data_IF_467581686019
#
_entry.id   IF_467581686019
#
_cell.length_a   1.000
_cell.length_b   1.000
_cell.length_c   1.000
_cell.angle_alpha   90.00
_cell.angle_beta   90.00
_cell.angle_gamma   90.00
#
_symmetry.space_group_name_H-M   'P 1'
#
loop_
_entity.id
_entity.type
_entity.pdbx_description
1 polymer ?
#
# COMPACT_ATOMS: atom_id res chain seq x y z
N UNK A 1 -5.46 32.26 -13.27
CA UNK A 1 -5.23 31.77 -12.22
C UNK A 1 -4.92 30.42 -12.49
N UNK A 2 -3.87 29.86 -11.56
CA UNK A 2 -3.11 28.46 -11.92
C UNK A 2 -4.27 27.60 -11.17
N UNK A 3 -5.24 27.07 -11.93
CA UNK A 3 -6.69 25.81 -11.16
C UNK A 3 -6.07 25.28 -10.07
N UNK A 4 -4.80 24.57 -9.85
CA UNK A 4 -4.05 23.87 -9.09
C UNK A 4 -3.95 24.56 -7.72
N UNK A 5 -3.62 26.05 -7.73
CA UNK A 5 -3.26 26.83 -6.28
C UNK A 5 -4.52 26.77 -5.79
N UNK A 6 -4.18 26.46 -4.33
CA UNK A 6 -5.33 26.08 -3.40
C UNK A 6 -4.83 27.76 -2.30
N UNK A 7 -6.12 28.35 -2.53
CA UNK A 7 -5.97 29.08 -0.63
C UNK A 7 -6.53 28.71 0.31
N UNK A 8 -5.68 29.41 1.36
CA UNK A 8 -5.50 29.15 2.36
C UNK A 8 -6.69 28.57 3.16
N UNK A 9 -7.90 29.12 3.20
CA UNK A 9 -9.53 28.81 2.94
C UNK A 9 -9.54 27.19 2.47
N UNK A 10 -9.61 27.26 1.35
CA UNK A 10 -9.72 26.12 0.52
C UNK A 10 -9.06 24.62 0.75
N UNK A 11 -7.36 25.10 1.29
CA UNK A 11 -6.56 24.29 1.68
C UNK A 11 -7.19 23.34 2.91
N UNK A 12 -7.66 24.34 4.07
CA UNK A 12 -8.51 24.10 5.55
C UNK A 12 -9.41 23.18 4.74
N UNK A 13 -10.82 23.72 4.11
CA UNK A 13 -11.61 23.32 3.69
C UNK A 13 -11.08 21.46 2.89
N UNK A 14 -10.59 21.53 2.35
CA UNK A 14 -9.80 20.19 1.99
C UNK A 14 -9.62 19.12 3.15
N UNK A 15 -8.45 19.51 3.91
CA UNK A 15 -8.34 18.83 4.81
C UNK A 15 -9.08 18.63 5.57
N UNK A 16 -10.22 19.50 6.16
CA UNK A 16 -11.79 19.36 7.01
C UNK A 16 -12.39 17.65 6.32
N UNK A 17 -12.99 18.00 4.51
CA UNK A 17 -13.57 17.03 3.96
C UNK A 17 -13.02 15.71 3.87
N UNK A 18 -11.23 15.38 3.84
CA UNK A 18 -10.76 14.03 4.10
C UNK A 18 -11.13 13.44 5.90
N UNK A 19 -11.01 14.53 6.38
CA UNK A 19 -11.14 14.22 7.74
C UNK A 19 -12.62 13.73 8.11
N UNK A 20 -13.12 14.41 7.51
CA UNK A 20 -15.14 13.94 7.37
C UNK A 20 -15.23 12.29 6.84
N UNK A 21 -14.67 12.54 5.49
CA UNK A 21 -15.12 11.09 4.76
C UNK A 21 -13.98 9.99 5.18
N UNK A 22 -12.94 9.91 5.88
CA UNK A 22 -12.24 9.02 6.66
C UNK A 22 -13.09 8.30 7.93
N UNK A 23 -13.95 9.32 8.78
CA UNK A 23 -13.96 8.98 9.71
C UNK A 23 -15.31 7.84 10.06
N UNK A 24 -15.19 6.74 10.65
CA UNK A 24 -16.68 5.91 10.60
C UNK A 24 -17.95 6.68 11.16
N UNK A 25 -18.91 6.27 11.29
CA UNK A 25 -19.97 6.82 11.43
C UNK A 25 -20.23 6.04 12.82
N UNK A 26 -19.72 5.05 13.18
CA UNK A 26 -19.68 4.67 15.11
C UNK A 26 -18.53 4.79 15.40
N UNK A 27 -18.34 5.24 16.60
CA UNK A 27 -17.24 4.70 17.50
C UNK A 27 -16.99 2.74 17.42
N UNK A 28 -15.95 2.15 17.50
CA UNK A 28 -15.68 1.19 18.07
C UNK A 28 -15.75 0.88 19.14
N UNK A 29 -16.59 -0.28 19.74
CA UNK A 29 -16.49 -1.09 21.05
C UNK A 29 -14.98 -1.82 20.99
N UNK A 30 -14.48 -1.37 21.66
CA UNK A 30 -12.84 -2.50 22.30
C UNK A 30 -13.01 -2.76 23.90
N UNK A 31 -12.65 -4.47 23.95
CA UNK A 31 -12.17 -4.44 25.57
C UNK A 31 -11.35 -4.10 25.95
N UNK A 32 -10.45 -3.83 27.24
CA UNK A 32 -9.44 -2.94 28.11
C UNK A 32 -8.63 -4.20 27.21
N UNK A 33 -7.25 -3.42 26.66
CA UNK A 33 -5.84 -3.62 26.55
C UNK A 33 -5.79 -4.24 25.40
N UNK A 34 -7.21 -4.64 23.89
CA UNK A 34 -6.52 -4.81 22.82
C UNK A 34 -6.18 -3.77 22.33
N UNK A 35 -5.66 -3.89 21.58
CA UNK A 35 -4.67 -2.81 20.63
C UNK A 35 -5.41 -2.68 19.18
N UNK A 36 -5.56 -1.28 18.62
CA UNK A 36 -6.58 -1.04 17.66
C UNK A 36 -5.63 -1.67 16.02
N UNK A 37 -5.94 -2.38 15.34
CA UNK A 37 -5.48 -2.96 14.29
C UNK A 37 -5.36 -1.72 12.81
N UNK A 38 -3.85 -1.63 12.30
CA UNK A 38 -4.04 -0.74 11.20
C UNK A 38 -3.72 -2.10 10.32
N UNK A 39 -4.31 -2.38 8.94
CA UNK A 39 -4.19 -3.07 7.90
C UNK A 39 -3.94 -2.05 6.77
N UNK A 40 -3.00 -2.13 6.33
CA UNK A 40 -1.47 -1.68 5.46
C UNK A 40 -1.49 -1.96 4.15
N UNK A 41 -2.53 -1.91 2.80
CA UNK A 41 -2.64 -2.45 1.83
C UNK A 41 -1.56 -1.81 0.59
N UNK A 42 -0.42 -2.43 0.39
CA UNK A 42 0.41 -2.44 -0.80
C UNK A 42 0.12 -3.08 -2.50
N UNK A 43 0.87 -2.79 -3.41
CA UNK A 43 0.82 -2.74 -4.71
C UNK A 43 0.59 -2.20 -5.63
N UNK A 44 1.19 -2.32 -6.86
CA UNK A 44 0.95 -1.30 -8.03
C UNK A 44 -0.72 -0.81 -8.16
N UNK A 45 -0.27 0.12 -8.81
CA UNK A 45 -2.10 0.70 -9.34
C UNK A 45 -2.43 -0.12 -10.39
N UNK A 46 -4.15 -0.78 -9.55
CA UNK A 46 -4.54 -1.11 -10.49
C UNK A 46 -4.60 -2.87 -10.36
N UNK A 47 -3.91 -3.08 -8.76
CA UNK A 47 -3.68 -4.76 -8.60
C UNK A 47 -4.33 -5.49 -7.98
N UNK A 48 -5.54 -4.09 -7.97
CA UNK A 48 -6.66 -5.38 -7.05
C UNK A 48 -6.86 -5.09 -5.70
N UNK A 49 -6.27 -3.68 -5.04
CA UNK A 49 -5.83 -3.61 -3.36
C UNK A 49 -7.54 -2.87 -3.09
N UNK A 50 -8.02 -2.47 -3.65
CA UNK A 50 -10.03 -2.12 -3.45
C UNK A 50 -10.69 -3.62 -3.04
N UNK A 51 -10.09 -4.85 -3.58
CA UNK A 51 -10.86 -6.39 -3.65
C UNK A 51 -10.22 -6.59 -1.85
N UNK A 52 -9.24 -6.38 -1.26
CA UNK A 52 -8.73 -6.37 0.05
C UNK A 52 -8.92 -5.61 1.08
N UNK A 53 -9.14 -4.23 0.63
CA UNK A 53 -9.48 -3.35 1.17
C UNK A 53 -10.66 -3.68 1.66
N UNK A 54 -11.81 -4.07 0.83
CA UNK A 54 -13.22 -4.30 1.39
C UNK A 54 -13.14 -5.47 2.11
N UNK A 55 -12.56 -6.85 2.03
CA UNK A 55 -12.76 -7.45 2.77
C UNK A 55 -12.11 -7.92 3.81
N UNK A 56 -10.66 -6.53 3.99
CA UNK A 56 -11.03 -6.71 5.46
C UNK A 56 -11.60 -5.42 6.22
N UNK A 57 -12.39 -4.70 5.43
CA UNK A 57 -13.18 -3.35 5.95
C UNK A 57 -14.16 -4.34 6.64
N UNK A 58 -14.92 -4.94 5.43
CA UNK A 58 -16.47 -5.89 6.44
C UNK A 58 -15.57 -6.63 7.30
N UNK A 59 -14.72 -7.43 7.32
CA UNK A 59 -14.35 -8.07 8.32
C UNK A 59 -13.84 -7.28 9.53
N UNK A 60 -13.92 -6.27 9.61
CA UNK A 60 -13.68 -5.61 10.95
C UNK A 60 -14.72 -4.56 11.24
N UNK A 61 -15.79 -4.36 10.81
CA UNK A 61 -16.80 -3.81 10.28
C UNK A 61 -17.12 -2.13 9.58
N UNK A 62 -17.70 -2.71 8.94
CA UNK A 62 -17.90 -1.39 7.47
C UNK A 62 -18.43 0.19 8.38
N UNK A 63 -18.72 -0.09 9.53
CA UNK A 63 -19.49 1.31 9.98
C UNK A 63 -18.33 1.82 11.10
N UNK A 64 -17.47 0.92 11.63
CA UNK A 64 -16.73 1.03 12.68
C UNK A 64 -15.33 1.25 12.38
N UNK A 65 -14.70 0.44 10.86
CA UNK A 65 -13.45 0.70 10.99
C UNK A 65 -13.04 2.24 9.39
N UNK A 66 -12.05 2.78 9.81
CA UNK A 66 -11.87 3.62 8.81
C UNK A 66 -11.26 3.49 7.75
N UNK A 67 -11.49 3.36 6.72
CA UNK A 67 -10.94 3.27 5.31
C UNK A 67 -9.90 4.45 4.45
N UNK A 68 -9.36 4.29 4.06
CA UNK A 68 -8.21 5.63 3.47
C UNK A 68 -7.47 4.94 2.56
N UNK A 69 -8.34 5.21 1.03
CA UNK A 69 -7.33 5.28 -0.04
C UNK A 69 -6.50 6.41 -0.07
N UNK A 70 -4.55 6.55 -0.18
CA UNK A 70 -4.31 7.80 -0.46
C UNK A 70 -4.30 8.64 -1.87
N UNK A 71 -4.54 7.81 -2.99
CA UNK A 71 -4.53 8.07 -4.18
C UNK A 71 -6.27 8.90 -4.62
N UNK A 72 -7.05 8.68 -3.33
CA UNK A 72 -8.66 9.39 -3.21
C UNK A 72 -8.20 11.11 -2.79
N UNK A 73 -7.03 11.51 -2.25
CA UNK A 73 -7.18 12.57 -1.36
C UNK A 73 -6.89 13.81 -2.77
N UNK A 74 -6.28 13.76 -3.66
CA UNK A 74 -7.08 14.26 -5.16
C UNK A 74 -8.54 14.92 -5.54
N UNK A 75 -9.42 13.81 -5.25
CA UNK A 75 -10.93 14.30 -5.08
C UNK A 75 -11.40 14.89 -4.29
N UNK A 76 -10.57 15.57 -3.42
CA UNK A 76 -11.35 16.74 -2.66
C UNK A 76 -10.86 17.65 -2.96
N UNK A 77 -9.54 17.83 -3.67
CA UNK A 77 -9.52 19.50 -4.51
C UNK A 77 -10.82 20.10 -5.40
N UNK A 78 -11.50 21.70 -4.88
CA UNK A 78 -12.57 21.55 -4.81
C UNK A 78 -12.76 21.77 -6.74
N UNK A 79 -11.60 22.03 -6.84
CA UNK A 79 -11.72 21.94 -8.71
C UNK A 79 -11.09 20.91 -9.60
N UNK A 80 -11.00 19.71 -8.55
CA UNK A 80 -10.83 18.27 -9.59
C UNK A 80 -10.98 18.04 -11.08
N UNK A 81 -12.77 17.95 -10.60
CA UNK A 81 -13.23 17.57 -12.00
C UNK A 81 -13.01 18.71 -13.03
N UNK A 82 -13.11 20.05 -12.84
CA UNK A 82 -12.51 20.81 -14.10
C UNK A 82 -11.50 21.16 -14.18
N UNK A 83 -10.20 20.31 -13.58
CA UNK A 83 -8.55 20.00 -13.74
C UNK A 83 -8.89 18.92 -14.91
N UNK A 84 -9.50 17.75 -14.41
CA UNK A 84 -8.92 16.28 -15.29
C UNK A 84 -9.89 16.41 -16.63
N UNK A 85 -10.86 17.74 -16.64
CA UNK A 85 -11.90 18.02 -18.07
C UNK A 85 -11.29 18.70 -18.86
N UNK A 86 -10.60 19.67 -18.09
CA UNK A 86 -9.50 20.71 -19.22
C UNK A 86 -8.23 20.09 -19.15
N UNK A 87 -7.74 19.66 -18.61
CA UNK A 87 -5.96 19.04 -18.45
C UNK A 87 -6.00 18.19 -19.39
N UNK A 88 -4.58 17.90 -18.99
CA UNK A 88 -3.63 16.42 -20.09
C UNK A 88 -4.41 15.14 -19.05
N UNK A 89 -4.35 14.41 -20.09
CA UNK A 89 -4.82 13.26 -19.46
C UNK A 89 -4.08 12.27 -17.57
N UNK A 90 -3.03 12.81 -17.44
CA UNK A 90 -2.03 12.91 -16.12
C UNK A 90 -2.43 13.96 -15.18
N UNK A 91 -3.46 15.30 -15.44
CA UNK A 91 -3.51 16.10 -14.64
C UNK A 91 -3.96 15.06 -12.80
N UNK A 92 -4.83 14.30 -13.12
CA UNK A 92 -4.72 13.64 -12.14
C UNK A 92 -3.09 13.65 -10.66
N UNK A 93 -2.37 13.68 -11.30
CA UNK A 93 -0.71 13.38 -10.48
C UNK A 93 -0.66 15.03 -9.99
N UNK A 94 -1.23 16.06 -10.85
CA UNK A 94 -0.76 17.52 -10.09
C UNK A 94 -1.40 17.84 -9.59
N UNK A 95 -2.51 17.30 -9.42
CA UNK A 95 -3.69 17.68 -8.34
C UNK A 95 -3.19 17.27 -7.32
N UNK A 96 -2.56 15.69 -7.08
CA UNK A 96 -2.43 15.32 -5.86
C UNK A 96 -1.25 15.80 -5.40
N UNK A 97 -0.08 16.60 -6.24
CA UNK A 97 1.12 17.07 -6.01
C UNK A 97 0.88 18.88 -5.61
N UNK A 98 -0.63 19.50 -5.84
CA UNK A 98 -1.39 20.36 -4.83
C UNK A 98 -1.74 20.67 -3.93
N UNK A 99 -2.25 19.57 -3.47
CA UNK A 99 -2.78 19.66 -1.99
C UNK A 99 -1.63 19.85 -0.97
N UNK A 100 -2.47 19.86 0.11
CA UNK A 100 -1.73 20.41 1.29
C UNK A 100 -0.49 19.47 1.97
N UNK A 101 0.82 19.33 1.47
CA UNK A 101 1.67 18.43 1.95
C UNK A 101 1.74 17.80 3.35
N UNK A 102 0.83 18.30 4.48
CA UNK A 102 0.94 17.32 5.55
C UNK A 102 -0.70 16.83 5.08
N UNK A 103 -1.39 17.01 4.46
CA UNK A 103 -2.80 16.27 4.48
C UNK A 103 -2.63 15.08 5.35
N UNK A 104 -1.62 14.40 3.93
CA UNK A 104 -1.85 12.60 4.75
C UNK A 104 -1.83 12.50 6.14
N UNK A 105 -0.34 13.03 6.51
CA UNK A 105 -0.18 13.01 8.02
C UNK A 105 -1.21 13.57 8.61
N UNK A 106 -1.95 14.65 8.96
CA UNK A 106 -3.46 15.08 9.07
C UNK A 106 -4.46 13.91 9.29
N UNK A 107 -4.59 13.75 8.12
CA UNK A 107 -5.40 11.81 7.93
C UNK A 107 -5.28 11.05 8.90
N UNK A 108 -3.83 10.01 9.38
CA UNK A 108 -3.12 9.70 10.02
C UNK A 108 -3.36 9.66 11.64
N UNK A 109 -3.07 11.10 11.68
CA UNK A 109 -3.07 11.96 13.12
C UNK A 109 -4.28 11.59 13.60
N UNK A 110 -5.67 11.84 12.70
CA UNK A 110 -7.13 12.12 12.80
C UNK A 110 -7.55 10.89 13.31
N UNK A 111 -7.06 9.77 12.82
CA UNK A 111 -7.88 8.42 13.06
C UNK A 111 -6.97 7.59 14.46
N UNK A 112 -5.39 8.31 14.44
CA UNK A 112 -4.97 7.44 15.41
C UNK A 112 -4.85 7.95 16.77
N UNK A 113 -4.78 9.41 16.85
CA UNK A 113 -4.55 10.26 17.89
C UNK A 113 -6.06 10.71 18.73
N UNK A 114 -6.49 10.74 20.25
CA UNK A 114 -7.65 10.84 20.75
C UNK A 114 -7.69 10.11 21.36
N UNK A 115 -9.30 10.56 22.03
CA UNK A 115 -9.93 9.31 22.92
C UNK A 115 -10.72 8.11 21.96
N UNK A 116 -10.74 8.26 20.92
CA UNK A 116 -11.13 7.42 19.76
C UNK A 116 -10.79 6.80 19.25
N UNK A 117 -9.86 5.40 19.34
CA UNK A 117 -8.54 4.98 18.27
C UNK A 117 -9.68 3.90 17.05
N UNK A 118 -9.26 3.99 16.08
CA UNK A 118 -10.10 3.68 15.17
C UNK A 118 -9.52 2.00 14.55
N UNK A 119 -9.86 1.23 14.56
CA UNK A 119 -9.35 0.07 13.09
C UNK A 119 -9.07 0.53 12.02
N UNK A 120 -7.95 0.87 11.31
CA UNK A 120 -8.15 1.59 9.95
C UNK A 120 -7.67 0.25 8.89
N UNK A 121 -8.09 0.46 7.96
CA UNK A 121 -7.72 -0.16 6.79
C UNK A 121 -7.32 0.73 6.02
N UNK A 122 -6.13 0.91 5.27
CA UNK A 122 -5.60 1.99 4.42
C UNK A 122 -5.02 1.47 3.34
N UNK A 123 -4.77 1.85 1.86
CA UNK A 123 -4.37 1.81 0.50
C UNK A 123 -3.56 3.08 0.28
N UNK A 124 -2.09 2.09 -0.44
CA UNK A 124 -1.13 3.13 -0.48
C UNK A 124 0.07 2.07 -1.56
N UNK A 125 0.45 3.53 -2.23
CA UNK A 125 1.63 2.17 -3.21
C UNK A 125 2.46 1.14 -2.67
N UNK A 126 2.80 1.59 -1.47
CA UNK A 126 3.85 0.61 -0.40
C UNK A 126 5.27 -0.10 -0.94
N UNK A 127 5.84 0.69 -2.37
CA UNK A 127 5.92 0.24 -3.22
C UNK A 127 8.48 0.37 -2.54
N UNK A 128 8.26 0.99 -2.04
CA UNK A 128 9.89 1.70 -1.28
C UNK A 128 9.70 1.09 0.08
N UNK A 129 10.70 0.85 0.55
CA UNK A 129 10.83 0.86 1.87
C UNK A 129 10.87 2.25 2.91
N UNK A 130 11.16 3.34 1.45
CA UNK A 130 11.10 4.92 2.08
C UNK A 130 9.75 5.38 2.42
N UNK A 131 8.84 4.71 1.48
CA UNK A 131 7.86 4.75 1.34
C UNK A 131 6.18 4.07 2.32
N UNK A 132 7.26 2.48 2.78
CA UNK A 132 6.30 2.28 3.56
C UNK A 132 6.40 2.12 4.83
N UNK A 133 7.70 2.06 4.95
CA UNK A 133 8.09 2.82 6.84
C UNK A 133 7.04 3.62 7.42
N UNK A 134 7.21 4.62 6.86
CA UNK A 134 6.54 5.94 7.58
C UNK A 134 4.71 5.92 8.00
N UNK A 135 4.15 5.10 6.95
CA UNK A 135 2.90 4.26 7.02
C UNK A 135 2.92 3.46 8.19
N UNK A 136 3.87 2.40 8.28
CA UNK A 136 3.72 1.36 9.50
C UNK A 136 3.89 2.42 11.06
N UNK A 137 4.96 3.28 10.52
CA UNK A 137 5.39 4.38 11.64
C UNK A 137 4.40 5.10 12.25
N UNK A 138 3.84 5.61 11.48
CA UNK A 138 2.20 6.05 11.32
C UNK A 138 1.23 5.64 12.96
N UNK A 139 0.90 4.08 12.19
CA UNK A 139 0.42 3.72 13.57
C UNK A 139 0.96 2.81 14.56
N UNK A 140 2.24 2.41 13.94
CA UNK A 140 3.02 1.51 15.72
C UNK A 140 3.50 2.54 16.64
N UNK A 141 3.52 3.63 16.16
CA UNK A 141 4.08 4.65 17.67
C UNK A 141 3.18 5.20 18.21
N UNK A 142 1.72 5.08 17.99
CA UNK A 142 0.56 5.16 18.47
C UNK A 142 -0.36 3.92 19.24
N UNK A 143 0.78 3.18 18.93
CA UNK A 143 0.56 1.28 19.85
C UNK A 143 -0.72 0.51 18.87
N UNK A 144 -0.73 0.93 17.92
CA UNK A 144 -1.56 -0.35 16.97
C UNK A 144 -0.29 -1.46 17.21
N UNK A 145 -1.23 -2.36 16.36
CA UNK A 145 -0.57 -3.42 16.13
C UNK A 145 -0.80 -3.28 14.36
N UNK A 146 0.27 -3.44 13.45
CA UNK A 146 0.57 -3.09 12.18
C UNK A 146 0.31 -4.02 11.36
N UNK A 147 -0.43 -4.69 10.32
CA UNK A 147 -0.63 -6.01 9.42
C UNK A 147 -0.51 -5.08 8.17
N UNK A 148 0.43 -5.55 7.02
CA UNK A 148 0.43 -5.37 5.68
C UNK A 148 0.20 -6.19 5.01
N UNK A 149 -0.35 -5.77 4.06
CA UNK A 149 -0.99 -6.85 2.58
C UNK A 149 -0.92 -6.40 1.36
N UNK A 150 0.22 -7.34 0.91
CA UNK A 150 0.90 -7.09 -0.73
C UNK A 150 -0.07 -7.32 -1.66
N UNK A 151 -1.07 -7.03 -2.39
CA UNK A 151 -1.74 -7.89 -3.14
C UNK A 151 -0.66 -7.68 -4.62
N UNK A 152 -0.43 -9.21 -5.05
CA UNK A 152 0.41 -9.88 -6.06
C UNK A 152 -1.00 -10.09 -7.28
N UNK A 153 -0.12 -9.72 -8.42
CA UNK A 153 -1.09 -9.76 -9.65
C UNK A 153 -0.34 -9.10 -10.53
N UNK A 154 0.02 -10.19 -11.78
CA UNK A 154 1.08 -9.76 -13.15
C UNK A 154 0.46 -8.79 -13.21
N UNK A 155 1.74 -7.86 -14.02
CA UNK A 155 1.65 -6.53 -14.43
C UNK A 155 0.92 -6.50 -15.64
N UNK A 156 0.53 -7.52 -17.02
CA UNK A 156 -0.19 -7.28 -17.89
C UNK A 156 -1.48 -7.05 -17.06
N UNK A 157 -1.92 -7.60 -16.25
CA UNK A 157 -3.74 -7.69 -15.80
C UNK A 157 -3.65 -6.47 -14.93
N UNK A 158 -2.80 -5.84 -14.30
CA UNK A 158 -3.25 -4.51 -13.42
C UNK A 158 -2.80 -3.61 -14.60
N UNK A 159 -1.87 -4.08 -15.70
CA UNK A 159 -1.96 -2.36 -16.83
C UNK A 159 -2.66 -2.44 -17.80
N UNK A 160 -3.78 -3.29 -17.83
CA UNK A 160 -5.13 -3.74 -18.61
C UNK A 160 -6.34 -2.92 -17.94
N UNK A 161 -5.66 -3.06 -16.57
CA UNK A 161 -6.57 -2.53 -15.65
C UNK A 161 -6.98 -1.44 -14.89
N UNK A 162 -5.38 -0.63 -15.37
CA UNK A 162 -4.97 0.69 -15.70
C UNK A 162 -6.22 1.64 -16.53
N UNK A 163 -6.07 0.69 -17.57
CA UNK A 163 -6.99 1.19 -19.21
C UNK A 163 -8.30 1.49 -18.99
N UNK A 164 -8.66 0.37 -18.46
CA UNK A 164 -10.60 -0.16 -18.18
C UNK A 164 -11.08 0.66 -17.09
N UNK A 165 -10.25 1.23 -16.04
CA UNK A 165 -10.42 1.83 -14.71
C UNK A 165 -10.73 3.31 -15.53
N UNK A 166 -9.63 3.84 -16.02
CA UNK A 166 -10.06 5.14 -16.59
C UNK A 166 -10.76 4.82 -17.43
N UNK A 167 -11.16 4.11 -18.66
CA UNK A 167 -12.08 4.71 -19.33
C UNK A 167 -13.61 3.96 -19.25
N UNK A 168 -13.98 3.35 -18.13
CA UNK A 168 -15.13 2.90 -17.43
C UNK A 168 -15.44 4.84 -16.52
N UNK A 169 -14.26 5.16 -15.71
CA UNK A 169 -14.59 6.62 -15.31
C UNK A 169 -14.86 7.29 -16.44
N UNK A 170 -14.02 7.55 -17.41
CA UNK A 170 -14.68 8.33 -18.28
C UNK A 170 -16.11 8.77 -18.87
N UNK A 171 -16.19 7.17 -19.39
CA UNK A 171 -17.83 6.60 -19.45
C UNK A 171 -18.95 6.96 -18.20
N UNK A 172 -18.70 6.70 -17.79
CA UNK A 172 -19.64 7.00 -16.23
C UNK A 172 -19.52 8.57 -15.76
N UNK A 173 -18.48 8.79 -16.22
CA UNK A 173 -18.66 10.58 -15.42
C UNK A 173 -17.65 11.50 -16.01
N UNK A 174 -17.44 11.17 -17.44
CA UNK A 174 -16.96 12.09 -18.48
C UNK A 174 -15.52 12.65 -18.31
N UNK A 175 -14.74 12.04 -16.82
CA UNK A 175 -13.52 12.05 -16.60
C UNK A 175 -13.24 10.73 -15.61
N UNK A 176 -11.72 10.80 -16.08
CA UNK A 176 -10.99 9.04 -15.64
C UNK A 176 -10.08 9.66 -14.65
N UNK A 177 -9.16 9.12 -13.92
CA UNK A 177 -7.80 9.23 -13.09
C UNK A 177 -6.79 8.05 -14.11
N UNK A 178 -6.18 8.64 -15.07
CA UNK A 178 -5.13 8.09 -15.52
C UNK A 178 -3.94 7.89 -15.03
N UNK A 179 -3.72 6.42 -14.56
CA UNK A 179 -1.79 6.27 -13.91
C UNK A 179 -1.01 6.03 -15.27
N UNK A 180 -0.03 6.71 -15.04
CA UNK A 180 1.50 6.90 -15.85
C UNK A 180 1.72 5.44 -15.97
N UNK A 181 1.90 4.21 -17.33
CA UNK A 181 2.29 3.15 -16.92
C UNK A 181 4.03 2.83 -16.44
N UNK A 182 4.25 4.08 -16.37
CA UNK A 182 6.29 4.52 -15.46
C UNK A 182 5.68 3.89 -14.52
N UNK A 183 5.06 5.01 -13.71
CA UNK A 183 4.57 4.76 -12.43
C UNK A 183 3.79 3.43 -11.20
N UNK A 184 3.22 2.64 -12.51
CA UNK A 184 2.62 1.50 -12.39
C UNK A 184 4.06 0.50 -12.44
N UNK A 185 4.53 0.50 -13.58
CA UNK A 185 5.71 -0.42 -13.57
C UNK A 185 6.92 -0.15 -12.12
N UNK A 186 7.36 1.33 -12.04
CA UNK A 186 7.73 1.40 -10.68
C UNK A 186 7.34 1.02 -9.46
N UNK A 187 6.33 0.82 -9.38
CA UNK A 187 5.74 0.37 -8.14
C UNK A 187 5.37 -0.91 -8.09
N UNK A 188 5.46 -1.79 -9.18
CA UNK A 188 5.34 -3.25 -9.71
C UNK A 188 6.77 -3.61 -9.22
N UNK A 189 7.92 -3.08 -9.88
CA UNK A 189 9.06 -3.75 -9.45
C UNK A 189 9.55 -2.99 -7.89
N UNK A 190 9.23 -2.42 -7.19
CA UNK A 190 9.29 -1.88 -5.77
C UNK A 190 8.92 -2.64 -5.03
N UNK A 191 7.49 -3.25 -4.61
CA UNK A 191 6.79 -4.10 -3.79
C UNK A 191 7.49 -4.87 -3.27
N UNK A 192 7.98 -5.96 -3.92
CA UNK A 192 8.57 -7.19 -3.43
C UNK A 192 10.04 -6.54 -2.43
N UNK A 193 10.71 -5.97 -2.96
CA UNK A 193 11.98 -5.35 -1.76
C UNK A 193 11.46 -4.62 -1.04
N UNK A 194 10.12 -3.63 -0.78
CA UNK A 194 9.50 -3.27 0.38
C UNK A 194 8.98 -4.20 1.03
N UNK A 195 8.72 -5.36 0.59
CA UNK A 195 7.81 -6.39 1.70
C UNK A 195 8.70 -6.98 2.19
N UNK A 196 10.24 -7.13 1.22
CA UNK A 196 10.98 -8.12 2.37
C UNK A 196 11.46 -7.12 3.49
N UNK A 197 12.00 -5.89 2.79
CA UNK A 197 12.86 -4.47 4.15
C UNK A 197 11.72 -4.97 5.20
N UNK A 198 10.61 -4.66 5.15
CA UNK A 198 9.42 -5.08 6.63
C UNK A 198 9.63 -6.32 7.43
N UNK A 199 9.20 -7.07 6.71
CA UNK A 199 9.33 -8.57 6.71
C UNK A 199 10.90 -9.48 7.66
N UNK A 200 12.05 -8.49 7.04
CA UNK A 200 13.35 -9.26 7.20
C UNK A 200 13.69 -8.67 8.94
N UNK A 201 13.14 -7.20 8.61
CA UNK A 201 13.52 -6.36 10.12
C UNK A 201 12.19 -6.75 10.80
N UNK A 202 11.51 -7.55 10.83
CA UNK A 202 10.19 -7.75 11.88
C UNK A 202 9.28 -6.03 12.13
N UNK A 203 9.78 -5.45 10.90
CA UNK A 203 9.15 -3.85 11.27
C UNK A 203 7.53 -3.77 11.38
N UNK A 204 7.05 -4.86 11.22
CA UNK A 204 5.58 -4.91 11.11
C UNK A 204 4.88 -6.09 12.30
N UNK A 205 3.54 -5.85 12.21
CA UNK A 205 3.73 -7.62 13.36
C UNK A 205 2.96 -8.39 12.53
N UNK A 206 2.52 -8.17 11.44
CA UNK A 206 1.90 -9.24 10.65
C UNK A 206 2.17 -8.65 9.39
N UNK A 207 2.58 -9.59 8.27
CA UNK A 207 2.72 -9.54 6.89
C UNK A 207 1.91 -10.78 6.05
N UNK A 208 1.32 -9.61 4.90
CA UNK A 208 0.47 -10.92 4.26
C UNK A 208 0.93 -10.58 2.48
N UNK A 209 0.84 -11.71 1.79
CA UNK A 209 0.80 -12.09 0.42
C UNK A 209 -0.61 -11.97 0.08
N UNK A 210 -1.71 -11.44 -0.77
CA UNK A 210 -2.65 -11.99 -1.28
C UNK A 210 -2.69 -12.07 -2.95
N UNK A 211 -3.39 -12.81 -3.51
CA UNK A 211 -3.61 -12.74 -5.15
C UNK A 211 -4.75 -11.30 -5.43
N UNK A 212 -5.55 -11.35 -6.45
CA UNK A 212 -6.28 -9.96 -6.90
C UNK A 212 -7.42 -10.39 -6.39
N UNK A 213 -8.13 -11.27 -5.95
CA UNK A 213 -9.51 -12.08 -5.56
C UNK A 213 -9.20 -12.37 -3.55
N UNK A 214 -8.47 -11.70 -3.25
CA UNK A 214 -7.58 -11.67 -1.77
C UNK A 214 -7.59 -13.03 -0.95
N UNK A 215 -7.37 -13.81 -1.67
CA UNK A 215 -6.36 -15.16 -1.07
C UNK A 215 -5.40 -14.76 -1.30
N UNK A 216 -5.30 -15.63 0.63
CA UNK A 216 -3.53 -15.21 1.08
C UNK A 216 -2.56 -16.39 0.65
N UNK A 217 -1.72 -15.99 -0.14
CA UNK A 217 -1.01 -17.47 -0.50
C UNK A 217 0.37 -17.48 0.07
N UNK A 218 0.58 -15.74 0.98
CA UNK A 218 1.90 -16.33 2.16
C UNK A 218 1.87 -15.26 3.47
N UNK A 219 1.68 -15.56 4.67
CA UNK A 219 1.38 -14.95 5.93
C UNK A 219 3.03 -15.40 6.92
N UNK A 220 3.29 -14.20 7.40
CA UNK A 220 4.05 -14.40 8.35
C UNK A 220 3.90 -13.27 9.41
N UNK A 221 4.02 -13.35 10.86
CA UNK A 221 3.99 -12.83 11.99
C UNK A 221 4.76 -12.91 12.90
N UNK A 222 4.85 -11.81 13.83
CA UNK A 222 5.66 -10.95 14.68
C UNK A 222 5.40 -11.92 16.00
N UNK A 223 6.64 -12.65 16.68
CA UNK A 223 6.88 -13.43 17.95
C UNK A 223 6.88 -12.57 18.64
N UNK A 224 6.11 -13.04 20.23
CA UNK A 224 6.70 -11.89 21.31
C UNK A 224 8.06 -11.81 21.86
N UNK A 225 9.21 -12.46 20.92
CA UNK A 225 10.14 -11.84 21.18
C UNK A 225 11.21 -11.48 20.05
N UNK A 226 10.11 -10.70 19.15
CA UNK A 226 10.30 -9.65 18.24
C UNK A 226 10.90 -10.31 16.84
N UNK A 227 10.98 -11.72 17.00
CA UNK A 227 11.31 -12.32 15.63
C UNK A 227 10.35 -12.70 14.94
N UNK A 228 10.54 -12.76 13.55
CA UNK A 228 9.39 -13.73 12.36
C UNK A 228 9.23 -15.23 13.23
N UNK A 229 7.81 -15.76 12.86
CA UNK A 229 7.55 -16.84 13.11
C UNK A 229 8.29 -18.10 12.24
N UNK A 230 8.43 -17.62 10.78
CA UNK A 230 8.99 -18.00 9.62
C UNK A 230 10.26 -17.25 9.21
N UNK A 231 11.13 -18.30 8.22
CA UNK A 231 11.96 -16.91 7.53
C UNK A 231 11.16 -15.99 6.78
N UNK A 232 11.92 -15.24 6.19
CA UNK A 232 11.33 -14.24 4.96
C UNK A 232 11.10 -14.80 4.15
N UNK A 233 9.93 -14.73 3.28
CA UNK A 233 9.00 -15.30 2.43
C UNK A 233 8.17 -14.08 1.44
N UNK A 234 7.91 -13.06 2.08
CA UNK A 234 7.19 -12.33 1.69
C UNK A 234 7.42 -11.68 0.06
N UNK A 235 8.40 -11.32 -0.21
CA UNK A 235 9.17 -11.40 -1.94
C UNK A 235 9.23 -12.34 -2.62
N UNK A 236 9.44 -13.07 -2.19
CA UNK A 236 9.38 -14.76 -3.33
C UNK A 236 8.13 -15.05 -3.45
N UNK A 237 7.06 -15.08 -2.65
CA UNK A 237 5.43 -14.92 -2.76
C UNK A 237 4.94 -14.40 -3.38
N UNK A 238 5.57 -13.13 -3.45
CA UNK A 238 4.77 -11.49 -4.50
C UNK A 238 5.40 -12.20 -5.88
N UNK A 239 6.36 -12.60 -6.11
CA UNK A 239 7.21 -12.43 -7.69
C UNK A 239 6.56 -14.03 -8.10
N UNK A 240 6.59 -15.29 -7.28
CA UNK A 240 6.10 -16.69 -7.55
C UNK A 240 4.06 -16.42 -8.23
N UNK A 241 3.68 -15.42 -7.05
CA UNK A 241 2.01 -15.15 -7.69
C UNK A 241 2.24 -14.30 -8.61
N UNK A 242 3.06 -13.78 -9.17
CA UNK A 242 2.80 -12.70 -10.05
C UNK A 242 3.52 -13.43 -11.57
N UNK A 243 4.61 -14.04 -11.61
CA UNK A 243 4.91 -15.65 -12.13
C UNK A 243 4.03 -16.60 -12.82
N UNK A 244 2.91 -16.88 -11.93
CA UNK A 244 2.19 -17.87 -12.40
C UNK A 244 1.50 -17.67 -13.50
N UNK A 245 1.63 -18.81 -13.94
CA UNK A 245 0.77 -19.20 -15.25
C UNK A 245 -0.69 -18.53 -15.42
N UNK A 246 -1.73 -17.70 -16.11
CA UNK A 246 -3.01 -17.80 -16.25
C UNK A 246 -3.50 -18.88 -16.15
N UNK A 247 -4.99 -18.90 -15.31
CA UNK A 247 -5.77 -20.06 -15.68
C UNK A 247 -6.35 -19.93 -16.96
N UNK A 248 -7.25 -20.60 -17.89
CA UNK A 248 -7.98 -20.48 -19.32
C UNK A 248 -8.88 -19.00 -18.96
N UNK A 249 -9.47 -19.17 -17.99
CA UNK A 249 -10.16 -18.48 -17.78
C UNK A 249 -10.23 -16.61 -17.30
N UNK A 250 -8.76 -16.65 -16.58
CA UNK A 250 -8.15 -15.73 -16.63
C UNK A 250 -7.84 -14.99 -17.75
N UNK A 251 -7.00 -15.72 -18.58
CA UNK A 251 -6.71 -15.43 -19.96
C UNK A 251 -7.75 -14.99 -20.82
N UNK A 252 -8.58 -15.72 -20.86
CA UNK A 252 -10.18 -15.57 -21.56
C UNK A 252 -11.01 -14.13 -21.18
N UNK A 253 -10.39 -13.96 -19.87
CA UNK A 253 -11.03 -12.53 -19.20
C UNK A 253 -10.17 -11.71 -19.51
N UNK A 254 -8.88 -11.86 -19.35
CA UNK A 254 -8.11 -10.86 -19.69
C UNK A 254 -8.42 -9.99 -21.51
N UNK A 255 -8.18 -11.40 -22.32
CA UNK A 255 -9.26 -11.11 -23.85
C UNK A 255 -10.32 -10.58 -23.97
N UNK A 256 -11.02 -10.70 -23.14
CA UNK A 256 -12.29 -9.83 -23.79
C UNK A 256 -12.20 -8.40 -22.73
N UNK A 257 -11.68 -8.13 -21.74
CA UNK A 257 -11.48 -6.96 -21.70
C UNK A 257 -10.40 -6.18 -22.74
N UNK A 258 -9.53 -6.68 -23.16
CA UNK A 258 -8.48 -5.67 -23.63
C UNK A 258 -8.98 -5.83 -25.66
N UNK A 259 -10.01 -6.61 -25.53
CA UNK A 259 -10.89 -6.29 -27.29
C UNK A 259 -11.81 -5.77 -26.58
N UNK A 260 -12.71 -5.22 -25.69
CA UNK A 260 -13.80 -4.74 -25.15
C UNK A 260 -13.00 -3.42 -25.52
N UNK A 261 -11.86 -3.06 -25.02
CA UNK A 261 -11.38 -1.39 -24.99
C UNK A 261 -10.89 -1.05 -26.04
N UNK A 262 -9.99 -1.82 -27.14
CA UNK A 262 -10.02 -1.90 -28.74
C UNK A 262 -11.12 -1.44 -29.70
N UNK A 263 -12.29 -2.16 -29.12
CA UNK A 263 -13.83 -1.73 -29.95
C UNK A 263 -14.44 -1.04 -29.43
N UNK A 264 -13.94 -0.12 -27.84
CA UNK A 264 -14.75 0.84 -27.22
C UNK A 264 -15.65 2.05 -28.62
N UNK A 265 -16.54 2.76 -28.68
CA UNK A 265 -17.13 3.40 -29.35
C UNK A 265 -17.97 4.80 -28.73
N UNK A 266 -17.01 5.82 -28.15
CA UNK A 266 -15.93 6.72 -29.32
C UNK A 266 -14.76 5.69 -28.96
N UNK A 267 -13.90 5.61 -30.06
CA UNK A 267 -12.39 5.27 -29.74
C UNK A 267 -11.82 5.76 -28.72
N UNK A 268 -11.07 4.93 -27.77
CA UNK A 268 -10.11 5.09 -26.11
C UNK A 268 -9.19 6.24 -26.85
N UNK A 269 -8.88 7.29 -25.96
CA UNK A 269 -7.37 7.86 -26.00
C UNK A 269 -6.37 7.00 -26.52
N UNK A 270 -5.41 7.91 -27.22
CA UNK A 270 -4.51 6.92 -27.46
C UNK A 270 -3.54 6.39 -26.36
N UNK A 271 -3.27 7.05 -24.98
CA UNK A 271 -2.38 6.74 -23.82
C UNK A 271 -3.33 5.36 -23.18
N UNK A 272 -4.45 5.24 -23.60
CA UNK A 272 -5.03 4.06 -23.30
C UNK A 272 -5.20 3.27 -24.01
N UNK A 273 -5.21 2.99 -25.36
CA UNK A 273 -4.71 2.28 -26.05
C UNK A 273 -3.46 1.67 -26.43
N UNK A 274 -2.36 2.67 -25.96
CA UNK A 274 -0.98 2.26 -26.10
C UNK A 274 -0.65 1.61 -24.76
N UNK A 275 -1.22 1.61 -23.66
CA UNK A 275 -1.13 0.93 -22.03
C UNK A 275 -1.91 -0.48 -22.43
N UNK A 276 -3.38 -1.05 -23.52
CA UNK A 276 -3.86 -1.78 -23.33
C UNK A 276 -2.96 -2.81 -24.55
N UNK A 277 -2.24 -2.32 -25.61
CA UNK A 277 -1.82 -2.73 -26.26
C UNK A 277 0.01 -3.40 -26.16
N UNK A 278 0.35 -2.45 -24.74
CA UNK A 278 1.80 -3.27 -24.15
C UNK A 278 1.34 -4.26 -23.14
N UNK A 279 -0.08 -3.89 -22.35
CA UNK A 279 -0.60 -5.31 -21.53
C UNK A 279 -0.68 -6.73 -22.47
N UNK A 280 -1.73 -6.38 -23.77
CA UNK A 280 -1.53 -7.09 -25.01
C UNK A 280 0.08 -7.91 -24.77
N UNK A 281 1.03 -7.51 -25.16
CA UNK A 281 2.47 -7.72 -25.19
C UNK A 281 2.87 -8.81 -24.22
N UNK A 282 2.77 -7.94 -22.92
CA UNK A 282 3.55 -8.83 -22.07
C UNK A 282 2.54 -10.00 -21.16
N UNK A 283 1.29 -10.07 -21.85
CA UNK A 283 0.03 -10.96 -21.51
C UNK A 283 0.86 -12.84 -22.78
N UNK A 284 1.16 -11.87 -23.88
CA UNK A 284 1.61 -12.99 -24.55
C UNK A 284 2.80 -13.47 -24.72
N UNK A 285 3.88 -12.95 -23.51
CA UNK A 285 5.22 -13.26 -22.98
C UNK A 285 5.09 -14.05 -21.76
N UNK A 286 3.88 -14.43 -21.27
CA UNK A 286 3.60 -15.26 -20.16
C UNK A 286 3.58 -16.76 -20.92
N UNK A 287 3.82 -17.43 -19.64
CA UNK A 287 3.50 -19.16 -19.90
C UNK A 287 2.04 -19.63 -19.86
N UNK A 288 2.31 -20.61 -20.92
CA UNK A 288 1.06 -21.15 -21.55
C UNK A 288 0.34 -21.34 -20.50
N UNK A 289 -1.59 -20.91 -20.18
CA UNK A 289 -2.54 -21.43 -19.52
C UNK A 289 -2.77 -22.50 -19.03
N UNK A 290 -2.43 -22.36 -17.30
CA UNK A 290 -2.61 -23.77 -16.59
C UNK A 290 -3.70 -23.90 -16.12
N UNK A 291 -4.36 -25.11 -15.40
CA UNK A 291 -5.36 -25.51 -14.68
C UNK A 291 -4.79 -25.44 -13.02
N UNK A 292 -4.95 -24.72 -12.35
CA UNK A 292 -3.89 -24.52 -10.79
C UNK A 292 -4.84 -25.04 -10.24
N UNK A 293 -5.67 -25.52 -10.15
CA UNK A 293 -6.94 -26.50 -9.37
C UNK A 293 -7.22 -25.38 -8.23
N UNK A 294 -6.83 -24.29 -7.97
CA UNK A 294 -6.79 -23.58 -6.82
C UNK A 294 -8.48 -22.98 -6.48
N UNK A 295 -9.32 -23.83 -6.03
CA UNK A 295 -10.56 -23.68 -5.85
C UNK A 295 -10.29 -22.41 -4.31
N UNK A 296 -10.95 -21.45 -4.50
CA UNK A 296 -10.44 -20.27 -3.54
C UNK A 296 -10.93 -21.50 -1.84
N UNK A 297 -10.50 -21.10 -0.79
CA UNK A 297 -11.05 -21.94 -0.13
C UNK A 297 -11.69 -20.27 1.25
N UNK A 298 -12.78 -20.38 1.27
CA UNK A 298 -13.06 -19.35 2.41
C UNK A 298 -12.36 -19.06 3.15
N UNK A 299 -11.59 -20.10 3.87
CA UNK A 299 -10.57 -19.89 5.33
C UNK A 299 -9.07 -19.36 4.94
N UNK A 300 -8.77 -19.45 3.53
CA UNK A 300 -7.32 -18.36 3.15
C UNK A 300 -8.01 -17.21 2.44
N UNK A 301 -8.53 -16.77 2.53
CA UNK A 301 -8.62 -15.01 2.27
C UNK A 301 -8.47 -14.62 3.22
N UNK A 302 -8.40 -13.47 3.18
CA UNK A 302 -7.49 -12.47 4.05
C UNK A 302 -8.12 -11.80 5.33
N UNK A 303 -10.32 -11.33 5.28
CA UNK A 303 -10.90 -11.45 6.32
C UNK A 303 -11.03 -12.42 7.45
N UNK A 304 -10.95 -13.77 6.51
CA UNK A 304 -11.07 -15.22 7.68
C UNK A 304 -9.96 -15.31 8.13
N UNK A 305 -8.46 -14.81 7.92
CA UNK A 305 -6.74 -15.01 8.16
C UNK A 305 -7.27 -14.16 9.22
N UNK A 306 -7.15 -12.73 8.88
CA UNK A 306 -7.14 -11.69 10.04
C UNK A 306 -7.83 -11.81 11.28
N UNK A 307 -9.16 -12.18 10.81
CA UNK A 307 -9.97 -12.76 12.06
C UNK A 307 -9.47 -14.07 12.88
N UNK A 308 -8.53 -14.91 12.30
CA UNK A 308 -8.35 -15.72 12.95
C UNK A 308 -6.95 -14.88 13.77
N UNK A 309 -6.48 -14.35 13.11
CA UNK A 309 -4.50 -13.59 14.16
C UNK A 309 -5.26 -12.83 15.17
N UNK A 310 -6.41 -11.94 15.34
CA UNK A 310 -6.93 -11.31 16.55
C UNK A 310 -7.86 -12.28 17.45
N UNK A 311 -8.52 -13.45 17.04
CA UNK A 311 -8.75 -14.44 18.05
C UNK A 311 -7.70 -14.69 19.11
N UNK A 312 -6.40 -15.15 17.83
CA UNK A 312 -5.60 -15.63 19.30
C UNK A 312 -4.14 -14.23 19.91
N UNK A 313 -4.60 -13.27 19.23
CA UNK A 313 -4.23 -12.02 20.01
C UNK A 313 -5.07 -11.64 21.07
N UNK A 314 -5.96 -12.30 21.29
CA UNK A 314 -7.28 -11.34 22.22
C UNK A 314 -7.28 -12.24 23.78
N UNK A 315 -5.98 -13.51 23.56
CA UNK A 315 -5.42 -14.08 24.84
C UNK A 315 -4.65 -12.74 25.70
N UNK A 316 -4.28 -11.43 25.19
CA UNK A 316 -3.35 -11.01 25.64
C UNK A 316 -1.63 -10.81 24.89
N UNK A 317 -1.74 -10.06 24.15
CA UNK A 317 0.15 -10.03 23.56
C UNK A 317 0.22 -8.40 24.74
N UNK A 318 1.85 -8.51 24.99
CA UNK A 318 2.34 -7.59 25.95
C UNK A 318 2.25 -6.39 24.58
N UNK A 319 2.45 -4.86 25.72
CA UNK A 319 2.91 -4.25 24.85
C UNK A 319 3.98 -4.13 23.98
N UNK A 320 4.39 -3.58 22.72
CA UNK A 320 5.16 -3.07 22.18
C UNK A 320 6.48 -3.15 22.50
N UNK A 321 7.58 -3.76 22.73
CA UNK A 321 8.65 -2.56 23.66
C UNK A 321 9.02 -1.87 22.06
N UNK A 322 8.88 -0.27 21.84
CA UNK A 322 8.73 0.38 20.54
C UNK A 322 9.77 -0.51 19.49
N UNK A 323 9.75 -0.46 18.28
CA UNK A 323 10.50 -0.34 17.02
C UNK A 323 11.65 0.42 17.34
N UNK A 324 12.31 -0.29 18.06
CA UNK A 324 14.12 0.59 17.57
C UNK A 324 14.46 0.29 16.38
N UNK A 325 14.55 0.92 15.96
CA UNK A 325 15.76 1.47 14.16
C UNK A 325 16.89 0.38 14.62
N UNK A 326 17.27 -0.37 13.85
CA UNK A 326 18.63 -0.98 14.06
C UNK A 326 19.70 -0.13 13.99
N UNK A 327 20.56 0.18 15.33
CA UNK A 327 21.60 0.78 15.51
C UNK A 327 22.43 0.58 14.32
N UNK A 328 22.80 1.97 13.43
CA UNK A 328 23.92 1.92 12.56
C UNK A 328 25.41 2.47 13.11
N UNK A 329 26.07 1.10 13.74
CA UNK A 329 27.23 1.23 14.33
C UNK A 329 28.09 -0.11 13.78
N UNK A 330 28.82 0.12 13.42
CA UNK A 330 30.01 -0.34 13.48
C UNK A 330 31.31 0.04 12.13
N UNK A 331 32.10 1.02 12.97
CA UNK A 331 33.33 1.46 12.39
C UNK A 331 33.89 1.54 13.13
N UNK A 332 34.27 -0.23 14.00
CA UNK A 332 35.48 -0.56 14.93
C UNK A 332 36.63 0.22 15.09
N UNK A 333 37.50 0.79 16.44
CA UNK A 333 38.68 0.17 17.13
C UNK A 333 39.86 0.89 16.25
N UNK A 334 40.72 1.82 16.98
CA UNK A 334 41.98 1.72 16.91
C UNK A 334 42.59 2.49 18.54
N UNK A 335 42.07 1.78 19.20
CA UNK A 335 42.93 2.72 20.71
C UNK A 335 44.58 2.21 20.41
N UNK A 336 44.97 3.53 20.73
CA UNK A 336 46.59 3.67 21.23
C UNK A 336 46.81 4.86 22.43
N UNK A 337 46.46 4.40 23.52
CA UNK A 337 47.42 5.75 24.26
C UNK A 337 48.58 4.74 24.91
N UNK A 338 50.00 6.04 24.61
CA UNK A 338 50.98 5.32 25.14
C UNK A 338 51.67 6.90 25.65
N UNK A 339 51.67 7.41 26.61
CA UNK A 339 52.18 8.48 27.12
C UNK A 339 53.78 7.97 27.71
N UNK A 340 55.15 8.60 27.62
CA UNK A 340 56.00 8.01 28.05
C UNK A 340 56.81 9.04 28.89
N UNK A 341 56.93 8.54 30.10
CA UNK A 341 58.24 9.17 31.36
C UNK A 341 58.79 9.19 30.98
N UNK A 342 60.28 10.33 31.21
CA UNK A 342 61.02 10.39 31.84
C UNK A 342 62.43 11.21 30.93
N UNK A 343 63.22 12.32 31.83
CA UNK A 343 64.41 12.58 32.03
C UNK A 343 64.68 12.96 30.37
N UNK A 344 65.78 14.40 29.95
CA UNK A 344 66.26 15.20 31.30
C UNK A 344 67.08 16.02 30.57
N UNK A 345 67.40 17.25 30.38
CA UNK A 345 68.86 17.78 30.45
C UNK A 345 69.14 18.56 28.87
N UNK A 346 69.19 19.77 29.16
CA UNK A 346 70.08 20.93 28.88
C UNK A 346 70.91 20.95 27.20
N UNK A 347 70.99 23.09 27.08
CA UNK A 347 71.90 23.41 26.29
C UNK A 347 71.56 23.71 24.95
N UNK A 348 71.58 24.98 24.02
CA UNK A 348 72.53 25.74 23.29
C UNK A 348 72.54 24.92 21.76
N UNK A 349 72.15 25.25 20.53
CA UNK A 349 72.51 26.87 20.17
C UNK A 349 71.58 27.23 18.92
#
# INVERSE_FOLDING_TARGET
MNDLALTSAESAAVVDQRLAEITPGERPTRAPGVRPLAVLIGGQPAAGKSTAQRLVQRSLGEQTTASYDFDENAEAHPRYRAILSKGRIDAHRDVHESLPPDLHRRCIDHLTKGETQYDVVASAPLSWEAGAKPWVDGFANQGYRVAVVYVATNDANSLLGVAERYQEAVDANGVGRWVDPRLHDQAYRGAPDAAHALESQAYVDDIYVVDRDGNVVFENHRLPDGTMEREPGARQAIIDERDRPPTPAEQEQFRQTAMGLLRHEPEVAEPVRDAVSEAMMREAARASPEDHGREPAPDQRIDARLAATQRVAGSGIAPASGITAPDTASGARGGSGSTPTGRGHTRDR
#
